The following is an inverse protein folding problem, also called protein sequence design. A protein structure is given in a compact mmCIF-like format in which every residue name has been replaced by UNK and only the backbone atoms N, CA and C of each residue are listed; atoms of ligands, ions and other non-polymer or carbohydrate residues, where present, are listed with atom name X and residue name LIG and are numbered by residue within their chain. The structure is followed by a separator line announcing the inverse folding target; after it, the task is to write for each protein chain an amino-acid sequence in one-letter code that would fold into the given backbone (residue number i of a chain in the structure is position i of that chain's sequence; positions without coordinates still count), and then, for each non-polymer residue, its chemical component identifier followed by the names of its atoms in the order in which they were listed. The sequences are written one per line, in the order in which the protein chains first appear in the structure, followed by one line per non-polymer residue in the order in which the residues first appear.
data_IF_588101467476
#
_entry.id   IF_588101467476
#
_cell.length_a   1.000
_cell.length_b   1.000
_cell.length_c   1.000
_cell.angle_alpha   90.00
_cell.angle_beta   90.00
_cell.angle_gamma   90.00
#
_symmetry.space_group_name_H-M   'P 1'
#
loop_
_entity.id
_entity.type
_entity.pdbx_description
1 polymer ?
#
# COMPACT_ATOMS: atom_id res chain seq x y z
N UNK A 1 -29.88 -4.59 0.98
CA UNK A 1 -28.24 -3.98 0.62
C UNK A 1 -28.29 -3.59 -1.42
N UNK A 2 -27.83 -2.48 -1.50
CA UNK A 2 -27.62 -1.94 -2.73
C UNK A 2 -26.86 -2.43 -3.67
N UNK A 3 -27.05 -2.80 -4.58
CA UNK A 3 -26.00 -3.93 -5.56
C UNK A 3 -24.87 -2.92 -6.15
N UNK A 4 -23.86 -4.12 -6.26
CA UNK A 4 -22.52 -2.61 -6.82
C UNK A 4 -22.86 -2.55 -7.80
N UNK A 5 -23.02 -1.49 -8.75
CA UNK A 5 -23.30 -1.01 -9.62
C UNK A 5 -21.06 -1.00 -10.61
N UNK A 6 -21.54 -2.15 -11.35
CA UNK A 6 -20.17 -2.05 -12.18
C UNK A 6 -20.51 -1.66 -13.48
N UNK A 7 -20.43 -0.74 -14.13
CA UNK A 7 -20.37 -0.44 -15.44
C UNK A 7 -19.76 -0.91 -16.34
N UNK A 8 -20.05 -2.57 -16.73
CA UNK A 8 -18.58 -2.74 -17.78
C UNK A 8 -18.99 -4.18 -18.10
N UNK A 9 -19.44 -3.84 -19.46
CA UNK A 9 -19.91 -5.25 -20.34
C UNK A 9 -18.60 -6.47 -20.75
N UNK A 10 -18.29 -7.24 -19.55
CA UNK A 10 -17.69 -8.63 -19.69
C UNK A 10 -18.15 -9.40 -20.83
N UNK A 11 -17.42 -9.37 -21.80
CA UNK A 11 -17.56 -10.71 -22.63
C UNK A 11 -17.62 -11.87 -22.29
N UNK A 12 -17.71 -13.04 -22.21
CA UNK A 12 -17.24 -14.09 -22.08
C UNK A 12 -17.14 -14.60 -23.30
N UNK A 13 -15.76 -15.00 -23.89
CA UNK A 13 -15.10 -15.39 -25.17
C UNK A 13 -14.71 -16.82 -24.26
N UNK A 14 -14.42 -18.08 -24.58
CA UNK A 14 -13.89 -19.17 -24.81
C UNK A 14 -12.66 -19.12 -25.86
N UNK A 15 -11.20 -18.66 -25.38
CA UNK A 15 -10.28 -18.85 -25.76
C UNK A 15 -9.10 -19.49 -25.11
N UNK A 16 -8.44 -20.64 -25.75
CA UNK A 16 -7.70 -21.09 -25.84
C UNK A 16 -6.54 -21.00 -25.06
N UNK A 17 -5.98 -21.57 -23.66
CA UNK A 17 -4.79 -21.17 -22.61
C UNK A 17 -3.94 -21.41 -23.20
N UNK A 18 -2.81 -20.27 -23.85
CA UNK A 18 -1.44 -20.69 -23.75
C UNK A 18 -1.08 -20.99 -22.53
N UNK A 19 -0.15 -21.98 -22.48
CA UNK A 19 0.37 -22.31 -20.57
C UNK A 19 1.44 -21.29 -20.82
N UNK A 20 1.29 -20.10 -20.35
CA UNK A 20 1.98 -19.38 -19.62
C UNK A 20 2.02 -20.24 -18.11
N UNK A 21 3.03 -20.75 -17.15
CA UNK A 21 3.08 -20.86 -16.00
C UNK A 21 2.27 -20.03 -14.88
N UNK A 22 1.42 -20.70 -14.54
CA UNK A 22 0.76 -20.11 -13.62
C UNK A 22 0.90 -20.21 -12.18
N UNK A 23 1.67 -19.10 -11.00
CA UNK A 23 1.86 -19.36 -10.19
C UNK A 23 0.78 -20.15 -9.41
N UNK A 24 1.64 -20.99 -8.34
CA UNK A 24 0.32 -21.61 -7.45
C UNK A 24 0.91 -20.97 -6.46
N UNK A 25 0.19 -20.52 -5.25
CA UNK A 25 0.78 -19.82 -3.91
C UNK A 25 -0.58 -20.62 -2.86
N UNK A 26 0.44 -21.46 -2.07
CA UNK A 26 -0.44 -22.10 -0.44
C UNK A 26 -0.78 -20.92 0.06
N UNK A 27 -1.77 -20.15 0.34
CA UNK A 27 -2.36 -19.24 0.83
C UNK A 27 -2.90 -19.24 2.56
N UNK A 28 -2.59 -20.92 2.86
CA UNK A 28 -2.55 -21.63 4.43
C UNK A 28 -1.66 -20.90 5.31
N UNK A 29 -2.35 -19.99 6.68
CA UNK A 29 -1.89 -19.62 7.63
C UNK A 29 -0.79 -17.72 7.62
N UNK A 30 -1.30 -17.61 6.17
CA UNK A 30 -0.27 -16.71 5.58
C UNK A 30 -1.48 -15.84 4.48
N UNK A 31 -2.72 -15.90 4.60
CA UNK A 31 -3.97 -14.87 3.70
C UNK A 31 -3.44 -13.44 3.90
N UNK A 32 -3.15 -13.06 4.50
CA UNK A 32 -3.11 -11.41 4.74
C UNK A 32 -2.16 -10.91 4.18
N UNK A 33 -1.02 -11.89 3.79
CA UNK A 33 0.24 -11.41 3.38
C UNK A 33 -0.08 -11.63 1.91
N UNK A 34 -0.50 -12.88 1.07
CA UNK A 34 -0.55 -13.27 -0.04
C UNK A 34 -1.56 -11.99 -0.48
N UNK A 35 -3.21 -11.07 0.07
CA UNK A 35 -3.39 -10.15 -0.84
C UNK A 35 -2.71 -8.84 -0.84
N UNK A 36 -2.14 -8.60 0.92
CA UNK A 36 -1.53 -7.83 0.74
C UNK A 36 -0.12 -7.19 -0.08
N UNK A 37 0.27 -8.17 -0.42
CA UNK A 37 1.69 -8.31 -1.05
C UNK A 37 1.74 -9.38 -2.42
N UNK A 38 1.78 -10.62 -2.14
CA UNK A 38 1.52 -11.69 -3.28
C UNK A 38 1.31 -11.14 -4.72
N UNK A 39 -0.29 -10.67 -4.18
CA UNK A 39 -1.15 -10.21 -5.63
C UNK A 39 -0.74 -9.15 -6.16
N UNK A 40 -0.10 -7.61 -5.77
CA UNK A 40 -0.01 -6.33 -6.16
C UNK A 40 1.33 -6.74 -6.92
N UNK A 41 2.53 -7.11 -6.29
CA UNK A 41 3.53 -7.64 -6.63
C UNK A 41 3.37 -8.68 -8.05
N UNK A 42 2.75 -9.72 -8.15
CA UNK A 42 2.29 -10.44 -9.27
C UNK A 42 1.48 -9.60 -10.14
N UNK A 43 0.75 -8.53 -9.76
CA UNK A 43 0.22 -7.61 -10.65
C UNK A 43 0.97 -6.78 -11.38
N UNK A 44 2.01 -6.44 -10.72
CA UNK A 44 2.76 -5.27 -11.29
C UNK A 44 3.77 -6.19 -12.16
N UNK A 45 4.51 -7.37 -11.91
CA UNK A 45 4.84 -8.45 -12.60
C UNK A 45 4.26 -8.99 -13.72
N UNK A 46 2.93 -8.52 -13.96
CA UNK A 46 2.29 -9.53 -15.29
C UNK A 46 2.21 -11.08 -14.86
N UNK A 47 2.54 -11.47 -14.32
CA UNK A 47 2.42 -12.96 -13.86
C UNK A 47 1.05 -13.45 -13.25
N UNK A 48 0.41 -14.54 -13.68
CA UNK A 48 -0.11 -14.86 -13.60
C UNK A 48 -0.55 -15.68 -12.43
N UNK A 49 -1.53 -15.92 -11.34
CA UNK A 49 -1.32 -16.46 -10.30
C UNK A 49 -2.39 -17.38 -9.56
N UNK A 50 -2.36 -18.85 -9.31
CA UNK A 50 -3.49 -19.68 -8.78
C UNK A 50 -3.53 -19.17 -7.61
N UNK A 51 -4.16 -18.90 -6.45
CA UNK A 51 -4.07 -18.91 -4.78
C UNK A 51 -5.37 -19.81 -4.45
N UNK A 52 -4.37 -20.88 -3.58
CA UNK A 52 -5.17 -22.22 -2.83
C UNK A 52 -5.01 -22.23 -1.63
N UNK A 53 -5.94 -22.73 -0.43
CA UNK A 53 -5.80 -23.04 0.68
C UNK A 53 -6.03 -21.90 1.62
N UNK A 54 -6.98 -20.65 1.05
CA UNK A 54 -7.37 -19.55 1.45
C UNK A 54 -8.19 -19.73 2.52
N UNK A 55 -7.87 -19.52 3.94
CA UNK A 55 -8.77 -19.74 4.98
C UNK A 55 -8.87 -20.83 5.05
N UNK A 56 -8.46 -22.02 5.01
CA UNK A 56 -8.77 -24.01 4.95
C UNK A 56 -8.92 -24.00 6.40
N UNK A 57 -8.60 -23.46 7.21
CA UNK A 57 -8.22 -23.64 8.37
C UNK A 57 -8.78 -23.15 9.89
N UNK A 58 -9.88 -22.19 9.02
CA UNK A 58 -9.95 -20.88 10.29
C UNK A 58 -11.76 -21.24 10.84
N UNK A 59 -12.32 -22.23 10.37
CA UNK A 59 -13.66 -21.91 10.79
C UNK A 59 -14.66 -21.39 9.99
N UNK A 60 -14.03 -20.21 9.31
CA UNK A 60 -14.60 -19.41 8.32
C UNK A 60 -13.78 -19.44 7.26
N UNK A 61 -14.72 -20.21 6.30
CA UNK A 61 -14.17 -20.77 4.85
C UNK A 61 -13.81 -19.65 4.16
N UNK A 62 -12.78 -19.37 3.47
CA UNK A 62 -12.84 -18.51 2.44
C UNK A 62 -12.82 -16.95 2.47
N UNK A 63 -13.11 -16.41 0.95
CA UNK A 63 -13.04 -14.67 0.79
C UNK A 63 -14.14 -14.13 1.56
N UNK A 64 -13.86 -13.59 2.25
CA UNK A 64 -14.96 -12.56 2.97
C UNK A 64 -15.36 -11.25 1.43
N UNK A 65 -16.84 -10.54 1.99
CA UNK A 65 -16.86 -10.31 0.65
C UNK A 65 -16.37 -8.84 0.48
N UNK A 66 -15.96 -8.24 1.57
CA UNK A 66 -14.45 -7.33 1.63
C UNK A 66 -13.72 -7.62 0.73
N UNK A 67 -12.94 -8.88 0.85
CA UNK A 67 -11.75 -9.07 -0.22
C UNK A 67 -12.45 -9.91 -1.44
N UNK A 68 -13.77 -10.23 -1.36
CA UNK A 68 -14.18 -10.18 -3.05
C UNK A 68 -13.87 -8.78 -3.76
N UNK A 69 -14.82 -7.99 -3.42
CA UNK A 69 -15.02 -6.54 -3.38
C UNK A 69 -13.20 -5.91 -4.06
N UNK A 70 -12.49 -5.93 -2.83
CA UNK A 70 -10.58 -5.49 -3.61
C UNK A 70 -10.66 -6.67 -4.80
N UNK A 71 -10.42 -7.98 -4.61
CA UNK A 71 -9.82 -8.93 -6.22
C UNK A 71 -10.45 -8.39 -7.25
N UNK A 72 -11.69 -8.10 -7.14
CA UNK A 72 -12.55 -8.03 -8.18
C UNK A 72 -11.92 -6.57 -9.08
N UNK A 73 -11.87 -4.93 -7.68
CA UNK A 73 -11.47 -4.50 -7.80
C UNK A 73 -9.69 -3.63 -8.62
N UNK A 74 -9.34 -4.90 -7.71
CA UNK A 74 -7.67 -5.40 -8.45
C UNK A 74 -7.84 -5.86 -9.63
N UNK A 75 -8.53 -6.54 -9.97
CA UNK A 75 -8.19 -6.96 -11.42
C UNK A 75 -9.16 -6.09 -12.19
N UNK A 76 -10.17 -5.72 -12.01
CA UNK A 76 -10.54 -4.70 -12.84
C UNK A 76 -9.15 -3.44 -13.13
N UNK A 77 -8.79 -2.73 -11.93
CA UNK A 77 -7.63 -1.59 -12.52
C UNK A 77 -6.19 -2.91 -12.94
N UNK A 78 -6.46 -3.47 -12.52
CA UNK A 78 -5.30 -4.24 -13.79
C UNK A 78 -5.32 -4.96 -14.88
N UNK A 79 -6.49 -4.99 -14.93
CA UNK A 79 -7.17 -5.58 -16.50
C UNK A 79 -7.04 -7.22 -16.62
N UNK A 80 -6.84 -7.86 -15.12
CA UNK A 80 -6.85 -8.90 -15.20
C UNK A 80 -7.66 -10.08 -15.19
N UNK A 81 -7.56 -11.04 -15.69
CA UNK A 81 -8.63 -12.32 -15.35
C UNK A 81 -9.08 -13.07 -14.07
N UNK A 82 -10.21 -12.45 -13.47
CA UNK A 82 -10.28 -13.02 -12.33
C UNK A 82 -11.56 -14.26 -12.68
N UNK A 83 -11.08 -15.10 -12.07
CA UNK A 83 -11.81 -16.78 -12.03
C UNK A 83 -11.86 -17.27 -10.50
N UNK A 84 -13.05 -17.72 -9.73
CA UNK A 84 -12.86 -17.93 -8.33
C UNK A 84 -13.13 -17.17 -7.61
N UNK A 85 -13.69 -15.80 -7.90
CA UNK A 85 -13.74 -14.73 -6.89
C UNK A 85 -15.13 -14.26 -6.59
N UNK A 86 -15.30 -15.28 -4.99
CA UNK A 86 -16.72 -15.35 -4.50
C UNK A 86 -17.10 -15.28 -3.38
N UNK A 87 -17.51 -15.02 -2.63
CA UNK A 87 -17.61 -15.53 -1.13
C UNK A 87 -17.75 -16.58 -1.14
N UNK A 88 -16.63 -16.76 0.44
CA UNK A 88 -16.18 -18.22 0.31
C UNK A 88 -15.39 -19.45 -0.23
N UNK A 89 -14.89 -19.05 -1.22
CA UNK A 89 -14.23 -19.60 -2.35
C UNK A 89 -12.57 -19.78 -1.36
N UNK A 90 -12.43 -20.16 -1.21
CA UNK A 90 -10.48 -20.86 -0.87
C UNK A 90 -9.54 -20.93 -2.26
N UNK A 91 -10.10 -21.17 -3.55
CA UNK A 91 -9.31 -21.26 -4.53
C UNK A 91 -10.01 -20.35 -5.26
N UNK A 92 -8.66 -19.29 -6.10
CA UNK A 92 -9.17 -18.43 -7.41
C UNK A 92 -7.90 -18.01 -7.99
N UNK A 93 -7.99 -17.56 -9.14
CA UNK A 93 -7.24 -17.41 -10.26
C UNK A 93 -7.27 -15.78 -9.92
N UNK A 94 -6.00 -15.27 -10.80
CA UNK A 94 -5.86 -13.88 -11.45
C UNK A 94 -4.71 -13.85 -12.10
N UNK A 95 -4.82 -13.37 -13.48
CA UNK A 95 -4.07 -13.53 -14.79
C UNK A 95 -4.27 -12.29 -15.17
N UNK A 96 -2.49 -11.93 -15.01
CA UNK A 96 -2.65 -10.12 -15.08
C UNK A 96 -1.25 -10.32 -16.40
N UNK A 97 -1.54 -11.39 -17.13
CA UNK A 97 -1.36 -10.97 -18.97
C UNK A 97 -2.36 -10.31 -19.61
N UNK A 98 -1.51 -9.40 -20.48
CA UNK A 98 -2.14 -8.79 -21.03
C UNK A 98 -2.38 -10.14 -22.43
N UNK A 99 -3.56 -10.32 -23.35
CA UNK A 99 -3.38 -11.24 -24.86
C UNK A 99 -1.97 -11.30 -25.75
N UNK A 100 -1.73 -10.29 -25.76
CA UNK A 100 0.42 -10.06 -26.61
C UNK A 100 1.03 -10.24 -25.65
N UNK A 101 1.63 -10.57 -24.40
CA UNK A 101 2.60 -11.01 -23.72
C UNK A 101 3.32 -10.24 -23.02
N UNK A 102 2.82 -8.94 -23.08
CA UNK A 102 2.88 -7.48 -22.43
C UNK A 102 2.66 -7.40 -21.13
N UNK A 103 3.43 -6.69 -20.16
CA UNK A 103 3.10 -6.38 -18.89
C UNK A 103 1.90 -5.92 -19.20
N UNK A 104 1.21 -5.39 -18.05
CA UNK A 104 -0.15 -4.87 -17.66
C UNK A 104 -0.50 -3.67 -18.35
N UNK A 105 -1.31 -3.63 -19.47
CA UNK A 105 -1.89 -2.49 -20.17
C UNK A 105 -2.69 -1.46 -19.24
N UNK A 106 -1.95 -0.69 -18.65
CA UNK A 106 -3.20 0.00 -17.57
C UNK A 106 -4.32 0.18 -18.63
N UNK A 107 -5.50 0.10 -17.97
CA UNK A 107 -6.39 0.47 -18.41
C UNK A 107 -6.31 1.70 -19.04
N UNK A 108 -6.41 2.36 -20.43
CA UNK A 108 -6.41 3.68 -20.72
C UNK A 108 -7.43 5.33 -20.03
N UNK A 109 -8.16 4.08 -19.59
CA UNK A 109 -9.35 5.26 -18.49
C UNK A 109 -9.05 4.66 -16.74
N UNK A 110 -9.23 6.14 -16.22
CA UNK A 110 -9.33 5.44 -14.69
C UNK A 110 -10.35 4.59 -14.34
N UNK A 111 -10.45 3.50 -13.59
CA UNK A 111 -11.26 3.53 -12.67
C UNK A 111 -11.63 4.04 -11.48
N UNK A 112 -13.23 4.34 -11.98
CA UNK A 112 -13.91 4.39 -10.61
C UNK A 112 -14.81 3.58 -9.63
N UNK A 113 -13.76 3.19 -8.54
CA UNK A 113 -14.63 2.04 -7.90
C UNK A 113 -14.93 2.37 -6.28
N UNK A 114 -16.02 2.21 -6.23
CA UNK A 114 -17.52 2.25 -5.05
C UNK A 114 -16.69 0.95 -4.10
N UNK A 115 -16.15 0.99 -3.40
CA UNK A 115 -16.21 -0.17 -2.43
C UNK A 115 -17.41 -0.05 -1.27
N UNK A 116 -18.18 0.67 -1.37
CA UNK A 116 -19.05 0.94 -0.36
C UNK A 116 -18.95 0.68 0.83
N UNK A 117 -19.31 0.17 2.31
CA UNK A 117 -19.26 0.35 3.60
C UNK A 117 -17.17 -0.50 3.68
N UNK A 118 -16.47 -0.34 3.02
CA UNK A 118 -15.21 -1.13 2.93
C UNK A 118 -14.05 -0.02 2.95
N UNK A 119 -13.23 -0.34 3.66
CA UNK A 119 -11.66 0.41 3.60
C UNK A 119 -10.97 0.27 2.19
N UNK A 120 -10.70 1.32 1.81
CA UNK A 120 -9.79 1.95 0.60
C UNK A 120 -8.89 1.85 0.63
N UNK A 121 -7.78 1.83 1.73
CA UNK A 121 -6.32 1.79 2.13
C UNK A 121 -5.77 0.29 1.54
N UNK A 122 -6.40 -0.95 1.71
CA UNK A 122 -5.49 -2.05 1.07
C UNK A 122 -5.63 -1.82 -0.40
N UNK A 123 -6.44 -1.43 -0.69
CA UNK A 123 -6.52 -0.95 -2.43
C UNK A 123 -5.42 -0.11 -2.67
N UNK A 124 -5.74 0.79 -2.21
CA UNK A 124 -4.06 1.85 -2.47
C UNK A 124 -3.12 1.51 -2.69
N UNK A 125 -2.81 0.44 -1.26
CA UNK A 125 -1.77 -0.28 -1.33
C UNK A 125 -1.65 -1.14 -2.58
N UNK A 126 -2.28 -1.63 -2.74
CA UNK A 126 -2.17 -3.03 -4.15
C UNK A 126 -1.59 -1.87 -5.19
N UNK A 127 -2.59 -0.89 -5.44
CA UNK A 127 -2.22 -0.02 -7.01
C UNK A 127 -1.33 0.25 -6.63
N UNK A 128 -1.10 0.99 -5.59
CA UNK A 128 0.76 1.39 -5.14
C UNK A 128 1.67 0.91 -5.70
N UNK A 129 1.87 -0.50 -4.99
CA UNK A 129 2.92 -1.71 -5.55
C UNK A 129 2.87 -2.08 -6.76
N UNK A 130 1.38 -1.80 -7.31
CA UNK A 130 1.09 -2.40 -8.95
C UNK A 130 1.49 -1.73 -9.78
N UNK A 131 1.84 -0.14 -9.73
CA UNK A 131 1.95 0.30 -10.22
C UNK A 131 3.42 0.80 -10.66
N UNK A 132 4.53 0.22 -9.68
CA UNK A 132 5.60 0.21 -10.32
C UNK A 132 6.15 -1.02 -11.28
N UNK A 133 5.22 -1.72 -11.75
CA UNK A 133 5.31 -2.20 -12.77
C UNK A 133 5.26 -1.74 -14.08
N UNK A 134 4.32 -0.23 -13.95
CA UNK A 134 4.05 -0.11 -14.95
C UNK A 134 5.06 0.03 -16.74
N UNK A 135 4.89 -0.19 -17.45
CA UNK A 135 5.51 -0.16 -18.85
C UNK A 135 6.17 1.68 -19.11
N UNK A 136 7.43 1.97 -19.50
CA UNK A 136 7.67 3.15 -19.94
C UNK A 136 6.84 3.68 -20.93
N UNK A 137 6.33 4.98 -20.36
CA UNK A 137 4.98 5.54 -21.00
C UNK A 137 3.58 5.32 -20.67
N UNK A 138 3.73 4.27 -19.54
CA UNK A 138 2.39 4.15 -19.42
C UNK A 138 1.73 5.04 -17.91
N UNK A 139 0.93 4.91 -17.67
CA UNK A 139 -0.11 5.71 -16.82
C UNK A 139 -1.34 5.10 -16.10
N UNK A 140 -1.71 5.26 -15.07
CA UNK A 140 -2.78 5.12 -14.15
C UNK A 140 -3.28 6.06 -13.43
N UNK A 141 -4.97 6.20 -13.55
CA UNK A 141 -5.04 6.66 -12.54
C UNK A 141 -6.77 6.36 -11.97
N UNK A 142 -6.51 6.29 -10.66
CA UNK A 142 -7.53 5.44 -9.99
C UNK A 142 -8.37 6.35 -8.93
N UNK A 143 -9.38 6.45 -8.81
CA UNK A 143 -10.32 7.17 -7.95
C UNK A 143 -11.10 6.09 -7.16
N UNK A 144 -11.22 6.04 -5.67
CA UNK A 144 -11.83 4.83 -5.13
C UNK A 144 -12.55 5.56 -3.59
N UNK A 145 -13.56 5.00 -3.97
CA UNK A 145 -14.44 5.20 -3.26
C UNK A 145 -15.09 4.37 -1.66
N UNK A 146 -14.87 5.22 -0.44
CA UNK A 146 -15.14 3.89 0.60
C UNK A 146 -14.63 4.78 2.01
N UNK A 147 -14.14 3.74 3.11
CA UNK A 147 -14.01 4.12 4.44
C UNK A 147 -12.02 4.92 4.26
N UNK A 148 -12.29 5.76 4.23
CA UNK A 148 -10.43 6.35 3.85
C UNK A 148 -9.68 6.25 5.34
N UNK A 149 -10.14 6.30 6.18
CA UNK A 149 -9.68 6.13 7.68
C UNK A 149 -10.12 5.46 8.69
N UNK A 150 -9.71 4.07 8.80
CA UNK A 150 -10.20 3.13 9.99
C UNK A 150 -8.92 2.49 10.16
N UNK A 151 -9.00 2.08 11.63
CA UNK A 151 -7.80 1.98 12.67
C UNK A 151 -7.11 0.35 12.35
N UNK A 152 -7.98 -0.35 11.18
CA UNK A 152 -6.81 -1.68 11.49
C UNK A 152 -6.69 -1.66 9.72
N UNK A 153 -6.79 -0.63 9.39
CA UNK A 153 -6.31 -0.84 7.62
C UNK A 153 -5.57 0.32 7.09
N UNK A 154 -4.79 1.64 7.69
CA UNK A 154 -4.36 2.37 7.09
C UNK A 154 -2.86 2.68 6.90
N UNK A 155 -1.97 2.00 7.59
CA UNK A 155 -0.61 3.10 7.39
C UNK A 155 -0.42 1.97 6.01
N UNK A 156 -0.89 0.92 5.30
CA UNK A 156 -0.14 0.79 4.14
C UNK A 156 -0.28 1.37 2.91
N UNK A 157 -1.96 2.00 2.98
CA UNK A 157 -2.56 3.02 1.69
C UNK A 157 -1.55 4.34 1.85
N UNK A 158 -0.98 4.75 2.68
CA UNK A 158 -0.58 5.91 2.42
C UNK A 158 1.00 6.82 2.59
N UNK A 159 1.54 5.52 1.96
CA UNK A 159 3.25 5.54 2.29
C UNK A 159 3.46 6.45 0.98
N UNK A 160 2.72 7.30 0.34
CA UNK A 160 2.88 7.67 -0.96
C UNK A 160 3.98 8.81 -1.06
N UNK A 161 3.77 9.40 0.03
CA UNK A 161 5.16 10.65 0.63
C UNK A 161 6.50 9.84 0.39
N UNK A 162 6.69 9.34 1.55
CA UNK A 162 7.37 8.87 2.25
C UNK A 162 8.12 7.57 0.67
N UNK A 163 7.47 6.71 -0.16
CA UNK A 163 7.91 6.35 -0.79
C UNK A 163 8.27 7.23 -2.54
N UNK A 164 7.93 8.38 -2.65
CA UNK A 164 7.56 9.09 -3.46
C UNK A 164 9.34 9.23 -4.20
N UNK A 165 10.43 9.19 -3.00
CA UNK A 165 11.83 9.26 -3.65
C UNK A 165 12.33 8.28 -4.37
N UNK A 166 11.57 6.68 -3.79
CA UNK A 166 12.28 5.55 -4.37
C UNK A 166 11.42 5.01 -5.77
N UNK A 167 9.87 5.86 -5.78
CA UNK A 167 9.61 5.84 -6.86
C UNK A 167 10.24 6.68 -8.16
N UNK A 168 10.71 7.64 -7.99
CA UNK A 168 11.25 8.23 -8.93
C UNK A 168 12.33 8.22 -9.15
N UNK A 169 13.65 7.29 -8.17
CA UNK A 169 14.79 6.71 -8.57
C UNK A 169 14.42 5.34 -9.50
N UNK A 170 13.19 4.38 -9.66
CA UNK A 170 12.66 3.71 -10.20
C UNK A 170 11.87 4.62 -11.31
N UNK A 171 12.22 5.74 -11.93
CA UNK A 171 11.77 6.25 -12.84
C UNK A 171 9.73 6.23 -13.15
N UNK A 172 9.27 6.40 -11.54
CA UNK A 172 7.77 6.31 -11.84
C UNK A 172 7.44 7.92 -10.96
N UNK A 173 6.54 8.46 -11.30
CA UNK A 173 6.02 9.50 -10.89
C UNK A 173 4.57 9.11 -10.01
N UNK A 174 4.57 8.97 -8.62
CA UNK A 174 3.23 8.50 -8.26
C UNK A 174 2.84 9.61 -7.09
N UNK A 175 1.56 9.60 -7.11
CA UNK A 175 0.60 10.68 -6.24
C UNK A 175 -0.23 9.97 -5.66
N UNK A 176 -0.41 9.97 -4.09
CA UNK A 176 -1.73 9.31 -4.02
C UNK A 176 -2.28 10.57 -3.14
N UNK A 177 -3.76 11.05 -3.27
CA UNK A 177 -4.60 12.06 -2.68
C UNK A 177 -5.42 11.62 -2.10
N UNK A 178 -5.65 12.08 -0.70
CA UNK A 178 -7.23 12.05 -0.37
C UNK A 178 -8.14 13.56 -0.25
N UNK A 179 -9.08 13.25 -1.52
CA UNK A 179 -10.04 14.23 -1.76
C UNK A 179 -11.47 14.09 -0.91
N UNK A 180 -11.70 13.47 -0.08
CA UNK A 180 -12.69 13.40 1.01
C UNK A 180 -12.94 12.33 2.37
N UNK A 181 -12.59 12.66 3.12
CA UNK A 181 -12.80 11.57 4.72
C UNK A 181 -13.79 10.71 4.71
N UNK A 182 -14.26 9.89 5.01
CA UNK A 182 -15.02 8.79 5.27
C UNK A 182 -14.50 7.81 6.34
N UNK A 183 -14.74 7.77 7.34
CA UNK A 183 -14.43 6.80 8.84
C UNK A 183 -15.98 6.13 8.59
N UNK A 184 -15.50 4.36 9.45
CA UNK A 184 -16.61 3.48 10.12
C UNK A 184 -17.68 4.08 10.71
N UNK A 185 -19.12 3.82 10.92
CA UNK A 185 -19.50 2.97 9.93
C UNK A 185 -20.27 3.18 8.59
N UNK A 186 -20.12 4.23 8.28
CA UNK A 186 -21.46 4.78 7.04
C UNK A 186 -20.49 6.37 6.05
N UNK A 187 -19.34 6.87 6.78
CA UNK A 187 -18.73 7.88 5.90
C UNK A 187 -18.25 7.27 4.65
N UNK A 188 -18.42 7.95 4.13
CA UNK A 188 -17.93 7.69 2.65
C UNK A 188 -16.58 8.68 2.14
N UNK A 189 -15.43 8.99 2.20
CA UNK A 189 -14.28 9.44 1.65
C UNK A 189 -13.84 9.14 -0.38
N UNK A 190 -12.88 9.42 -0.63
CA UNK A 190 -12.00 9.25 -1.92
C UNK A 190 -10.85 9.42 -1.71
N UNK A 191 -10.02 8.51 -2.32
CA UNK A 191 -8.39 8.41 -2.57
C UNK A 191 -8.43 7.99 -3.99
N UNK A 192 -7.89 8.95 -4.49
CA UNK A 192 -7.34 9.17 -6.00
C UNK A 192 -5.73 8.53 -5.54
N UNK A 193 -5.22 7.54 -6.89
CA UNK A 193 -4.03 6.80 -7.36
C UNK A 193 -3.69 6.90 -8.40
N UNK A 194 -2.48 8.52 -8.43
CA UNK A 194 -1.95 8.37 -9.84
C UNK A 194 -0.27 8.45 -9.84
N UNK A 195 -0.66 7.44 -10.82
CA UNK A 195 1.37 7.28 -11.25
C UNK A 195 1.33 7.25 -12.59
N UNK A 196 2.70 7.83 -13.18
CA UNK A 196 3.10 7.59 -14.69
C UNK A 196 4.59 6.97 -14.65
N UNK A 197 4.91 6.16 -15.36
CA UNK A 197 6.35 5.68 -16.01
C UNK A 197 6.63 6.61 -16.79
N UNK A 198 8.01 7.36 -16.64
CA UNK A 198 8.69 8.61 -16.99
C UNK A 198 9.73 7.50 -17.49
N UNK A 199 10.75 6.92 -17.11
CA UNK A 199 11.62 5.96 -17.84
C UNK A 199 11.48 4.50 -17.69
N UNK A 200 12.63 3.46 -18.46
CA UNK A 200 12.67 2.50 -18.21
C UNK A 200 12.84 1.73 -16.58
N UNK A 201 12.51 1.16 -15.95
CA UNK A 201 12.50 0.58 -14.96
C UNK A 201 14.06 0.19 -15.18
N UNK A 202 14.02 -1.24 -13.36
CA UNK A 202 15.20 -1.69 -13.82
C UNK A 202 16.99 -1.26 -13.20
N UNK A 203 16.87 -0.42 -12.21
CA UNK A 203 17.52 0.52 -11.42
C UNK A 203 18.20 -0.20 -10.22
N UNK A 204 19.21 -0.12 -10.25
CA UNK A 204 19.13 -0.52 -8.84
C UNK A 204 20.41 0.60 -7.94
N UNK A 205 19.56 0.59 -6.41
CA UNK A 205 19.06 1.53 -5.81
C UNK A 205 19.62 1.07 -4.64
N UNK A 206 20.59 1.98 -4.06
CA UNK A 206 21.61 1.62 -2.51
C UNK A 206 21.01 2.74 -1.60
N UNK A 207 20.57 2.59 -0.66
CA UNK A 207 19.93 2.97 0.55
C UNK A 207 20.30 2.71 1.96
N UNK A 208 21.47 2.28 2.09
CA UNK A 208 21.71 1.29 3.19
C UNK A 208 21.17 2.63 4.42
N UNK A 209 21.28 3.50 4.45
CA UNK A 209 20.89 4.66 5.33
C UNK A 209 19.90 5.37 5.16
N UNK A 210 19.16 6.24 6.26
CA UNK A 210 18.12 7.26 5.65
C UNK A 210 18.63 8.04 5.26
N UNK A 211 19.65 8.73 5.39
CA UNK A 211 20.27 9.95 5.09
C UNK A 211 19.98 11.16 5.95
N UNK A 212 20.04 12.37 5.50
CA UNK A 212 19.54 13.68 6.02
C UNK A 212 18.39 14.29 6.06
N UNK A 213 17.93 14.16 7.48
CA UNK A 213 16.45 14.58 7.82
C UNK A 213 15.85 15.32 6.58
N UNK A 214 14.85 15.94 5.76
CA UNK A 214 14.57 16.51 4.91
C UNK A 214 13.37 17.30 5.35
N UNK A 215 12.64 16.72 5.72
CA UNK A 215 11.05 17.20 6.59
C UNK A 215 10.39 16.04 7.23
N UNK A 216 9.45 16.98 8.17
CA UNK A 216 8.14 15.88 8.59
C UNK A 216 7.24 16.90 8.54
N UNK A 217 6.10 16.03 7.73
CA UNK A 217 4.99 16.69 7.01
C UNK A 217 3.69 16.00 8.41
N UNK A 218 2.75 17.12 8.96
CA UNK A 218 1.90 16.77 9.97
C UNK A 218 0.49 17.23 9.41
N UNK A 219 0.01 15.89 9.11
CA UNK A 219 -1.18 16.17 8.21
C UNK A 219 -2.57 15.75 9.63
N UNK A 220 -3.20 16.97 10.33
CA UNK A 220 -4.52 16.61 11.37
C UNK A 220 -5.53 16.58 10.58
N UNK A 221 -6.94 15.75 10.53
CA UNK A 221 -7.98 16.01 10.27
C UNK A 221 -8.91 15.00 10.45
N UNK A 222 -10.37 15.16 9.92
CA UNK A 222 -11.39 14.79 10.92
C UNK A 222 -12.65 15.04 10.11
N UNK A 223 -13.59 14.35 10.31
CA UNK A 223 -14.89 15.07 10.05
C UNK A 223 -15.38 15.50 10.75
N UNK A 224 -16.14 16.83 10.80
CA UNK A 224 -16.44 17.97 11.67
C UNK A 224 -16.05 17.83 13.51
N UNK A 225 -14.42 18.06 13.11
CA UNK A 225 -13.77 18.07 14.14
C UNK A 225 -13.90 19.49 14.95
N UNK A 226 -13.86 19.64 16.23
CA UNK A 226 -13.92 20.89 17.22
C UNK A 226 -12.69 21.65 16.73
N UNK A 227 -12.30 22.79 16.41
CA UNK A 227 -11.05 23.33 15.70
C UNK A 227 -10.51 23.48 17.23
N UNK A 228 -10.69 23.30 18.33
CA UNK A 228 -9.96 23.54 19.95
C UNK A 228 -9.40 22.52 20.06
N UNK A 229 -9.96 20.71 19.54
CA UNK A 229 -9.29 19.99 19.44
C UNK A 229 -8.02 19.66 18.60
N UNK A 230 -8.40 20.27 17.25
CA UNK A 230 -7.19 20.11 16.60
C UNK A 230 -6.02 21.27 16.99
N UNK A 231 -6.25 22.27 17.59
CA UNK A 231 -5.12 23.55 17.99
C UNK A 231 -4.47 22.46 19.44
N UNK A 232 -5.08 21.98 20.21
CA UNK A 232 -4.40 20.99 21.43
C UNK A 232 -3.55 20.04 20.59
N UNK A 233 -3.85 19.39 19.81
CA UNK A 233 -2.96 18.28 18.87
C UNK A 233 -2.01 18.46 18.47
N UNK A 234 -1.83 20.38 17.31
CA UNK A 234 -0.92 21.00 16.96
C UNK A 234 0.00 21.14 17.83
N UNK A 235 -0.16 21.65 18.92
CA UNK A 235 0.30 22.26 20.33
C UNK A 235 1.16 21.09 20.81
N UNK A 236 0.42 20.14 21.18
CA UNK A 236 1.23 19.08 21.68
C UNK A 236 2.32 18.48 20.83
N UNK A 237 2.12 18.64 19.57
CA UNK A 237 3.05 17.65 17.94
C UNK A 237 4.62 19.40 18.22
N UNK A 238 3.89 19.89 18.11
CA UNK A 238 4.93 21.34 17.63
C UNK A 238 5.61 21.05 19.09
N UNK A 239 5.36 21.20 20.60
CA UNK A 239 6.20 21.31 21.65
C UNK A 239 6.55 19.92 21.48
N UNK A 240 6.34 18.78 21.56
CA UNK A 240 7.05 17.37 21.72
C UNK A 240 8.53 16.92 20.34
N UNK A 241 8.47 17.79 19.09
CA UNK A 241 9.37 17.47 18.19
C UNK A 241 10.27 18.89 18.50
N UNK A 242 9.78 19.83 19.04
CA UNK A 242 10.40 21.09 18.91
C UNK A 242 11.61 20.40 20.77
N UNK A 243 11.40 19.89 21.77
CA UNK A 243 11.84 20.11 22.94
C UNK A 243 12.48 18.87 22.14
N UNK A 244 12.41 17.60 22.06
CA UNK A 244 12.78 16.76 21.56
C UNK A 244 13.93 16.88 20.57
N UNK A 245 14.25 17.18 19.37
CA UNK A 245 14.83 17.66 18.29
C UNK A 245 14.86 18.91 17.66
N UNK A 246 14.29 20.29 17.98
CA UNK A 246 14.46 21.42 17.58
C UNK A 246 14.02 21.23 16.44
N UNK A 247 12.82 20.39 15.57
CA UNK A 247 12.19 19.89 14.44
C UNK A 247 11.02 20.96 14.54
N UNK A 248 11.00 21.68 13.32
CA UNK A 248 9.67 22.05 13.13
C UNK A 248 8.67 21.76 11.61
N UNK A 249 7.69 20.99 12.04
CA UNK A 249 7.08 20.08 11.28
C UNK A 249 6.23 21.58 10.55
N UNK A 250 6.21 20.62 8.83
CA UNK A 250 5.16 21.18 8.03
C UNK A 250 3.87 21.16 8.24
N UNK A 251 2.80 22.13 8.93
CA UNK A 251 1.35 20.75 9.28
C UNK A 251 0.50 21.44 8.32
N UNK A 252 -0.30 20.74 8.63
CA UNK A 252 -1.80 21.15 6.94
C UNK A 252 -2.94 20.38 7.82
N UNK A 253 -4.09 20.52 7.76
CA UNK A 253 -4.82 20.16 8.43
C UNK A 253 -6.44 20.16 7.10
N UNK A 254 -6.95 18.93 7.32
CA UNK A 254 -7.69 18.51 6.24
C UNK A 254 -9.09 18.42 7.12
N UNK A 255 -10.26 19.04 6.82
CA UNK A 255 -11.51 19.04 6.96
C UNK A 255 -12.80 18.84 6.44
N UNK A 256 -13.48 17.52 6.92
CA UNK A 256 -14.74 17.38 6.15
C UNK A 256 -15.69 17.30 6.65
N UNK A 257 -17.20 17.56 6.16
CA UNK A 257 -18.30 17.82 6.36
C UNK A 257 -19.52 16.42 6.61
N UNK A 258 -18.40 15.37 6.21
CA UNK A 258 -18.79 14.19 6.39
C UNK A 258 -19.95 13.61 7.60
N UNK A 259 -20.53 12.59 7.02
CA UNK A 259 -21.59 11.75 8.29
C UNK A 259 -20.83 11.55 9.29
N UNK A 260 -20.02 10.60 9.48
CA UNK A 260 -19.55 9.92 10.83
C UNK A 260 -17.94 10.64 11.51
N UNK A 261 -18.31 11.10 12.43
CA UNK A 261 -17.02 11.77 13.50
C UNK A 261 -15.83 10.70 13.45
N UNK A 262 -15.10 11.43 13.32
CA UNK A 262 -13.79 10.77 13.00
C UNK A 262 -12.63 11.56 13.08
N UNK A 263 -11.21 11.25 13.72
CA UNK A 263 -10.24 12.62 13.48
C UNK A 263 -8.78 11.39 13.26
N UNK A 264 -8.00 12.07 12.42
CA UNK A 264 -6.66 11.31 12.46
C UNK A 264 -5.40 12.14 12.64
N UNK A 265 -4.53 11.32 12.32
CA UNK A 265 -2.82 11.97 12.41
C UNK A 265 -2.09 11.26 12.06
N UNK A 266 -1.40 11.97 10.61
CA UNK A 266 -0.43 11.37 9.81
C UNK A 266 0.66 11.89 10.05
N UNK A 267 1.88 11.10 10.28
CA UNK A 267 2.96 12.08 10.56
C UNK A 267 4.12 11.28 9.69
N UNK A 268 4.62 12.27 8.61
CA UNK A 268 5.27 11.82 7.31
C UNK A 268 6.84 12.19 7.82
N UNK A 269 7.97 11.03 7.66
CA UNK A 269 8.87 11.44 7.83
C UNK A 269 9.88 11.25 6.62
N UNK A 270 10.21 12.66 6.30
CA UNK A 270 11.10 12.40 4.78
C UNK A 270 12.29 13.08 4.74
N UNK A 271 13.00 11.57 4.47
CA UNK A 271 14.70 11.47 4.76
C UNK A 271 15.34 11.81 2.97
N UNK A 272 16.59 11.99 3.19
CA UNK A 272 16.93 11.98 1.63
C UNK A 272 17.15 10.48 0.96
N UNK A 273 16.80 9.33 2.01
CA UNK A 273 16.90 8.45 1.47
C UNK A 273 15.35 7.30 2.25
N UNK A 274 14.03 7.08 1.56
CA UNK A 274 13.48 6.48 2.04
C UNK A 274 12.66 7.27 2.98
N UNK A 275 11.82 6.88 4.71
CA UNK A 275 11.53 8.11 5.11
C UNK A 275 10.42 6.61 6.25
N UNK A 276 9.45 7.26 6.81
CA UNK A 276 8.63 6.58 7.53
C UNK A 276 7.29 7.58 7.37
N UNK A 277 5.62 6.61 7.59
CA UNK A 277 4.58 7.13 7.63
C UNK A 277 3.99 6.25 8.81
N UNK A 278 3.53 7.39 9.73
CA UNK A 278 2.61 6.96 11.07
C UNK A 278 1.30 7.56 10.88
N UNK A 279 0.40 6.77 11.03
CA UNK A 279 -1.14 7.32 11.00
C UNK A 279 -1.69 6.88 12.40
N UNK A 280 -2.37 7.04 13.21
CA UNK A 280 -3.83 6.99 14.16
C UNK A 280 -4.81 7.71 13.58
N UNK A 281 -6.17 6.65 13.76
CA UNK A 281 -7.29 6.99 13.43
C UNK A 281 -8.25 6.70 15.43
N UNK A 282 -8.74 8.09 15.27
CA UNK A 282 -9.59 8.53 16.55
C UNK A 282 -11.20 7.75 16.06
N UNK A 283 -11.62 7.10 16.29
CA UNK A 283 -13.46 7.19 16.46
C UNK A 283 -13.88 8.05 17.06
N UNK A 284 -15.39 8.11 17.23
CA UNK A 284 -15.73 9.12 17.59
C UNK A 284 -16.15 9.28 19.35
N UNK A 285 -15.59 8.58 20.12
CA UNK A 285 -15.12 8.55 21.53
C UNK A 285 -13.49 8.62 21.54
N UNK A 286 -12.78 8.34 20.82
CA UNK A 286 -11.44 8.84 21.34
C UNK A 286 -10.51 10.09 21.44
N UNK A 287 -10.01 10.07 22.68
CA UNK A 287 -9.43 11.53 23.00
C UNK A 287 -7.99 11.55 22.00
N UNK A 288 -7.87 12.95 21.47
CA UNK A 288 -6.81 13.37 20.99
C UNK A 288 -5.98 12.79 20.91
N UNK A 289 -4.97 13.59 22.18
CA UNK A 289 -3.78 13.83 23.22
C UNK A 289 -3.27 12.55 23.04
N UNK A 290 -3.65 11.08 23.02
CA UNK A 290 -2.81 9.95 23.17
C UNK A 290 -2.79 9.63 21.87
N UNK A 291 -3.65 9.80 20.80
CA UNK A 291 -3.14 9.52 19.38
C UNK A 291 -1.34 10.35 19.36
N UNK A 292 -1.63 11.81 19.94
CA UNK A 292 -0.64 12.73 19.50
C UNK A 292 0.84 12.10 20.03
N UNK A 293 0.98 11.98 20.88
CA UNK A 293 1.93 11.51 21.93
C UNK A 293 2.57 9.91 21.54
N UNK A 294 1.62 8.99 20.77
CA UNK A 294 1.83 7.71 19.75
C UNK A 294 2.47 7.93 18.69
N UNK A 295 1.96 8.79 18.26
CA UNK A 295 2.35 8.90 16.42
C UNK A 295 3.69 10.03 16.53
N UNK A 296 3.77 11.04 17.44
CA UNK A 296 5.29 11.36 17.80
C UNK A 296 6.19 10.50 17.91
N UNK A 297 6.21 9.95 19.30
CA UNK A 297 6.89 9.10 19.77
C UNK A 297 7.56 8.08 18.73
N UNK A 298 6.35 7.70 17.76
CA UNK A 298 6.81 6.38 16.46
C UNK A 298 8.05 7.41 15.56
N UNK A 299 7.46 8.40 15.65
CA UNK A 299 8.13 9.49 14.35
C UNK A 299 9.81 9.67 15.11
N UNK A 300 9.96 9.68 16.32
CA UNK A 300 11.00 10.11 16.78
C UNK A 300 12.08 8.56 17.53
N UNK A 301 11.22 7.42 17.27
CA UNK A 301 11.88 6.10 17.37
C UNK A 301 12.69 5.88 16.19
N UNK A 302 11.65 6.02 15.31
CA UNK A 302 12.52 5.81 13.36
C UNK A 302 13.46 6.92 13.48
N UNK A 303 13.35 8.31 13.95
CA UNK A 303 14.92 9.55 13.46
C UNK A 303 16.15 8.70 14.28
N UNK A 304 15.44 8.14 15.56
CA UNK A 304 16.61 7.25 16.54
C UNK A 304 17.32 6.12 15.86
N UNK A 305 16.50 5.43 14.91
CA UNK A 305 17.24 4.61 14.17
C UNK A 305 17.76 4.79 13.04
N UNK A 306 18.62 4.31 12.67
CA UNK A 306 19.48 4.02 11.02
C UNK A 306 18.57 3.57 10.15
N UNK A 307 16.96 3.09 10.36
CA UNK A 307 16.62 2.48 9.31
C UNK A 307 16.29 3.34 8.07
N UNK A 308 16.15 2.74 6.68
CA UNK A 308 15.87 3.67 5.94
C UNK A 308 14.61 3.60 6.02
N UNK A 309 13.67 2.91 5.99
CA UNK A 309 12.49 2.78 6.65
C UNK A 309 12.08 2.53 7.75
N UNK A 310 10.26 2.85 7.75
CA UNK A 310 9.81 2.02 8.93
C UNK A 310 9.57 0.81 8.36
N UNK A 311 8.72 -0.21 8.97
CA UNK A 311 8.15 -1.55 8.88
C UNK A 311 7.78 -1.84 8.16
N UNK A 312 6.84 -0.92 7.74
CA UNK A 312 5.04 -0.98 6.54
C UNK A 312 5.60 -0.42 5.45
N UNK A 313 6.45 0.76 5.61
CA UNK A 313 7.27 1.09 4.37
C UNK A 313 7.88 0.77 3.38
N UNK A 314 8.62 0.13 4.33
CA UNK A 314 10.18 -1.07 3.78
C UNK A 314 9.32 -2.02 3.28
N UNK A 315 8.66 -3.03 3.53
CA UNK A 315 8.24 -3.96 3.41
C UNK A 315 7.25 -3.69 1.91
N UNK A 316 6.89 -2.47 1.87
CA UNK A 316 6.20 -1.47 0.81
C UNK A 316 6.91 -1.51 -0.53
N UNK A 317 7.91 -1.00 -0.20
CA UNK A 317 9.39 -0.60 -1.21
C UNK A 317 9.83 -1.88 -1.40
N UNK A 318 10.52 -2.67 -0.42
CA UNK A 318 10.55 -4.27 -0.94
C UNK A 318 9.61 -4.80 -2.19
N UNK A 319 8.23 -4.35 -2.04
CA UNK A 319 7.25 -5.29 -2.71
C UNK A 319 7.36 -4.74 -4.07
N UNK A 320 7.68 -3.08 -4.15
CA UNK A 320 7.63 -2.19 -5.36
C UNK A 320 8.87 -2.49 -6.28
N UNK A 321 9.82 -2.51 -5.79
CA UNK A 321 11.66 -3.46 -6.10
C UNK A 321 10.93 -4.52 -6.86
N UNK A 322 10.49 -5.59 -6.43
CA UNK A 322 10.30 -6.96 -7.18
C UNK A 322 9.53 -6.47 -8.17
N UNK A 323 8.09 -5.81 -8.10
CA UNK A 323 6.97 -5.51 -9.05
C UNK A 323 8.20 -5.09 -10.31
N UNK A 324 9.14 -4.18 -10.19
CA UNK A 324 10.08 -3.04 -11.26
C UNK A 324 10.80 -4.01 -11.37
N UNK A 325 10.80 -5.49 -10.96
CA UNK A 325 12.40 -6.27 -11.66
C UNK A 325 13.60 -5.14 -11.18
N UNK A 326 13.29 -4.10 -10.34
CA UNK A 326 14.56 -3.52 -9.84
C UNK A 326 15.72 -4.32 -8.75
N UNK A 327 16.36 -3.49 -8.49
CA UNK A 327 17.57 -4.22 -7.03
C UNK A 327 17.32 -2.70 -6.20
N UNK A 328 16.82 -3.21 -4.83
CA UNK A 328 17.14 -2.82 -3.78
C UNK A 328 17.87 -3.27 -2.40
N UNK A 329 18.43 -2.19 -2.20
CA UNK A 329 18.86 -2.08 -1.15
C UNK A 329 19.10 -1.20 0.46
N UNK A 330 18.86 -1.72 1.28
CA UNK A 330 18.24 -1.08 2.48
C UNK A 330 18.26 -1.69 4.15
N UNK A 331 18.21 -0.55 4.83
CA UNK A 331 18.36 -1.03 6.62
C UNK A 331 16.82 -1.36 7.27
N UNK A 332 16.34 -1.83 7.61
CA UNK A 332 15.28 -2.59 8.25
C UNK A 332 14.93 -2.75 9.63
N UNK A 333 14.25 -2.03 10.45
CA UNK A 333 13.98 -2.83 11.52
C UNK A 333 13.39 -4.65 11.68
N UNK A 334 14.45 -5.21 12.51
CA UNK A 334 14.33 -6.73 12.21
C UNK A 334 12.63 -7.16 13.26
N UNK A 335 11.46 -7.72 12.33
CA UNK A 335 10.69 -8.15 12.76
C UNK A 335 9.75 -9.36 12.27
N UNK A 336 9.15 -10.13 13.20
CA UNK A 336 8.32 -11.29 12.64
C UNK A 336 7.75 -10.71 11.19
N UNK A 337 6.84 -9.48 10.94
CA UNK A 337 6.25 -9.12 10.03
C UNK A 337 7.06 -9.38 8.82
N UNK A 338 8.13 -8.70 9.12
CA UNK A 338 9.39 -8.72 7.92
C UNK A 338 9.92 -9.91 7.63
N UNK A 339 10.61 -10.33 8.44
CA UNK A 339 10.55 -11.77 8.16
C UNK A 339 9.39 -13.05 7.34
N UNK A 340 8.51 -13.00 8.06
CA UNK A 340 7.29 -13.55 6.98
C UNK A 340 6.92 -13.14 5.86
N UNK A 341 7.36 -11.48 5.69
CA UNK A 341 7.93 -10.70 4.09
C UNK A 341 8.69 -11.59 2.95
N UNK A 342 9.64 -11.24 3.62
CA UNK A 342 10.83 -11.93 3.22
C UNK A 342 10.81 -13.37 2.69
N UNK A 343 10.24 -14.22 3.40
CA UNK A 343 9.25 -15.61 3.66
C UNK A 343 8.75 -15.72 2.05
N UNK A 344 7.49 -14.93 2.16
CA UNK A 344 6.81 -14.27 0.74
C UNK A 344 7.81 -14.29 -0.53
N UNK A 345 8.46 -13.27 -0.35
CA UNK A 345 9.25 -12.45 -1.74
C UNK A 345 10.07 -13.98 -2.64
N UNK A 346 10.70 -14.67 -1.42
CA UNK A 346 11.65 -15.54 -2.05
C UNK A 346 10.64 -16.55 -2.53
N UNK A 347 9.30 -16.98 -1.72
CA UNK A 347 8.64 -18.13 -2.67
C UNK A 347 7.53 -16.94 -4.01
N UNK A 348 7.99 -15.88 -4.19
CA UNK A 348 7.44 -15.24 -5.47
C UNK A 348 9.05 -15.13 -6.34
N UNK A 349 10.22 -15.54 -6.12
CA UNK A 349 10.75 -16.17 -6.62
C UNK A 349 12.01 -14.60 -6.70
N UNK A 350 12.04 -13.82 -5.87
CA UNK A 350 12.91 -12.50 -5.31
C UNK A 350 14.27 -13.31 -4.87
N UNK A 351 15.11 -12.75 -5.41
CA UNK A 351 16.58 -13.27 -4.03
C UNK A 351 16.76 -12.21 -3.46
N UNK A 352 17.25 -12.64 -2.03
CA UNK A 352 17.13 -11.64 -1.20
C UNK A 352 18.45 -12.07 -0.06
N UNK A 353 19.42 -10.92 -0.21
CA UNK A 353 20.54 -11.29 0.72
C UNK A 353 20.27 -10.42 1.89
N UNK A 354 20.88 -10.95 3.39
CA UNK A 354 20.67 -10.64 4.45
C UNK A 354 22.04 -10.24 5.38
N UNK A 355 22.27 -9.18 5.62
CA UNK A 355 22.84 -9.04 6.65
C UNK A 355 22.47 -8.43 7.92
N UNK A 356 22.92 -8.94 8.97
CA UNK A 356 22.33 -8.37 10.62
C UNK A 356 22.91 -7.44 10.79
N UNK A 357 22.90 -6.25 11.18
CA UNK A 357 23.05 -5.07 12.00
C UNK A 357 22.61 -4.87 13.34
N UNK A 358 23.45 -3.76 14.16
CA UNK A 358 22.84 -3.49 15.70
C UNK A 358 21.46 -2.83 15.36
N UNK A 359 20.47 -3.75 16.04
CA UNK A 359 19.01 -2.55 15.88
C UNK A 359 18.25 -3.57 14.29
N UNK A 360 19.07 -3.32 13.56
CA UNK A 360 19.02 -3.38 11.87
C UNK A 360 18.92 -4.82 11.00
N UNK A 361 18.26 -4.85 9.71
CA UNK A 361 18.37 -5.89 8.78
C UNK A 361 18.67 -5.50 7.72
N UNK A 362 20.47 -5.41 7.61
CA UNK A 362 20.10 -4.84 5.69
C UNK A 362 20.41 -6.01 4.57
N UNK A 363 19.11 -5.50 3.90
CA UNK A 363 18.34 -6.17 2.80
C UNK A 363 19.09 -5.79 1.47
N UNK A 364 19.67 -6.48 0.90
CA UNK A 364 19.37 -6.78 -0.74
C UNK A 364 18.56 -7.18 -1.35
N UNK A 365 17.59 -6.55 -1.98
CA UNK A 365 16.36 -8.14 -2.96
C UNK A 365 16.49 -7.12 -4.49
N UNK A 366 16.67 -8.35 -4.70
CA UNK A 366 16.47 -8.27 -6.29
C UNK A 366 15.01 -9.36 -7.08
N UNK A 367 14.40 -8.63 -7.97
CA UNK A 367 13.71 -10.00 -8.45
C UNK A 367 14.46 -10.91 -9.67
N UNK A 368 14.35 -11.91 -9.83
CA UNK A 368 14.83 -13.11 -10.07
C UNK A 368 14.33 -13.48 -11.99
N UNK A 369 13.01 -12.62 -12.13
CA UNK A 369 12.13 -12.50 -13.62
C UNK A 369 13.77 -11.63 -14.26
N UNK A 370 14.56 -12.75 -14.84
CA UNK A 370 15.12 -11.92 -16.57
C UNK A 370 13.89 -11.38 -17.19
N UNK A 371 13.96 -10.12 -17.66
CA UNK A 371 13.56 -9.51 -18.84
C UNK A 371 13.88 -10.50 -19.75
N UNK A 372 13.25 -11.01 -20.62
CA UNK A 372 13.29 -12.01 -21.38
C UNK A 372 13.03 -10.87 -22.86
#
# INVERSE_FOLDING_TARGET
MPPVFLKGSLAVGTVAIETTETLEIDASGREAMVLDLALPVLAGQGRSVRVVGFRSSMGVSGLSPREVARLRTLGLATSARATGIFEGANDFRLGFKSEQGGPIVAPSFGVQADLGGHPVAPLVSDLTIAAFGLAAGESLTHELKGFTHVRSATAHGYCGRTLAALAREFGLDLKISTEGLGFEPQGVGTVSVAASRLSKAGRAVDWKSPGVLRAIHVTLGGVRPKPEQLDRLEAEILESLWETRRIEPAISRVVSQGVDLGAFLQIDVECEHGGATFIDVAGRSAAPLPLARRAVKKALGFLDSEATFDEITGITALAASIATAGELEVSLPPTERLSSALSLFRDLGAFIEEEEAPGLLRLKVRSTSSAG
#
